data_IF_264721699201
#
_entry.id   IF_264721699201
#
_cell.length_a   1.000
_cell.length_b   1.000
_cell.length_c   1.000
_cell.angle_alpha   90.00
_cell.angle_beta   90.00
_cell.angle_gamma   90.00
#
_symmetry.space_group_name_H-M   'P 1'
#
loop_
_entity.id
_entity.type
_entity.pdbx_description
1 polymer ?
#
# COMPACT_ATOMS: atom_id res chain seq x y z
N UNK A 1 22.73 23.59 25.56
CA UNK A 1 21.95 23.50 24.64
C UNK A 1 22.64 21.71 24.05
N UNK A 2 21.40 20.75 23.97
CA UNK A 2 22.46 19.51 23.44
C UNK A 2 22.17 19.57 22.38
N UNK A 3 23.76 18.88 21.55
CA UNK A 3 24.07 18.88 19.77
C UNK A 3 22.92 18.06 19.81
N UNK A 4 22.32 18.38 18.54
CA UNK A 4 21.71 17.03 17.80
C UNK A 4 22.77 16.07 17.34
N UNK A 5 22.43 14.23 18.22
CA UNK A 5 23.16 13.57 17.47
C UNK A 5 22.60 12.77 15.88
N UNK A 6 21.76 13.12 15.74
CA UNK A 6 21.32 13.04 14.13
C UNK A 6 22.33 13.22 13.15
N UNK A 7 22.44 12.10 12.56
CA UNK A 7 23.30 12.12 11.15
C UNK A 7 22.90 13.23 10.52
N UNK A 8 23.74 14.33 10.38
CA UNK A 8 23.38 15.77 9.51
C UNK A 8 22.49 15.16 8.17
N UNK A 9 21.28 16.02 8.75
CA UNK A 9 20.38 15.88 7.31
C UNK A 9 19.07 14.24 7.16
N UNK A 10 19.15 13.66 8.72
CA UNK A 10 17.97 12.96 9.30
C UNK A 10 17.39 13.75 9.20
N UNK A 11 15.92 13.47 8.84
CA UNK A 11 14.38 14.34 9.36
C UNK A 11 14.69 13.93 11.36
N UNK A 12 13.93 14.79 11.56
CA UNK A 12 13.81 15.40 13.11
C UNK A 12 12.16 14.33 12.98
N UNK A 13 12.09 13.33 13.13
CA UNK A 13 11.29 12.02 13.58
C UNK A 13 11.00 12.04 15.05
N UNK A 14 9.67 12.18 15.62
CA UNK A 14 9.18 11.74 16.52
C UNK A 14 9.65 10.52 16.99
N UNK A 15 9.99 10.10 18.36
CA UNK A 15 9.48 9.25 18.83
C UNK A 15 8.65 8.04 19.04
N UNK A 16 8.82 7.09 18.62
CA UNK A 16 7.50 6.20 18.88
C UNK A 16 6.85 5.69 19.95
N UNK A 17 7.83 6.00 21.21
CA UNK A 17 7.48 6.10 22.35
C UNK A 17 6.24 7.45 23.17
N UNK A 18 6.88 8.61 22.29
CA UNK A 18 6.41 9.74 22.63
C UNK A 18 4.95 9.80 21.62
N UNK A 19 4.75 9.60 20.67
CA UNK A 19 3.42 9.15 20.03
C UNK A 19 2.72 8.49 20.52
N UNK A 20 2.99 7.18 20.84
CA UNK A 20 2.01 6.49 21.95
C UNK A 20 1.87 7.17 23.28
N UNK A 21 2.34 8.28 23.98
CA UNK A 21 2.07 8.61 24.91
C UNK A 21 1.05 9.68 24.29
N UNK A 22 0.91 10.21 23.28
CA UNK A 22 0.37 11.47 22.89
C UNK A 22 -0.67 10.93 22.62
N UNK A 23 -0.90 9.60 22.29
CA UNK A 23 -2.34 8.96 21.68
C UNK A 23 -2.88 8.21 22.63
N UNK A 24 -2.46 8.08 23.66
CA UNK A 24 -3.10 7.61 24.71
C UNK A 24 -3.45 8.45 25.88
N UNK A 25 -2.61 10.15 25.43
CA UNK A 25 -3.35 11.12 26.03
C UNK A 25 -4.72 11.45 25.52
N UNK A 26 -4.82 11.56 24.32
CA UNK A 26 -5.84 11.62 23.13
C UNK A 26 -7.24 10.94 23.50
N UNK A 27 -6.90 9.26 23.80
CA UNK A 27 -7.80 8.53 24.00
C UNK A 27 -8.22 8.78 25.25
N UNK A 28 -7.71 9.51 26.53
CA UNK A 28 -7.93 9.63 27.90
C UNK A 28 -8.96 10.40 28.40
N UNK A 29 -8.79 11.64 26.79
CA UNK A 29 -9.50 13.01 27.21
C UNK A 29 -10.97 12.93 26.63
N UNK A 30 -11.21 11.50 26.19
CA UNK A 30 -12.60 11.20 26.07
C UNK A 30 -13.82 11.18 24.97
N UNK A 31 -13.03 10.37 23.78
CA UNK A 31 -13.25 10.40 22.70
C UNK A 31 -12.94 8.76 22.12
N UNK A 32 -13.97 7.86 22.80
CA UNK A 32 -14.15 6.29 22.04
C UNK A 32 -12.53 5.01 21.75
N UNK A 33 -13.21 4.03 21.99
CA UNK A 33 -12.48 2.49 21.87
C UNK A 33 -10.96 2.76 21.21
N UNK A 34 -9.89 2.37 21.72
CA UNK A 34 -8.18 2.28 20.97
C UNK A 34 -8.53 1.75 19.63
N UNK A 35 -9.48 0.96 19.43
CA UNK A 35 -9.24 0.30 17.67
C UNK A 35 -10.06 1.09 17.24
N UNK A 36 -10.96 1.92 17.51
CA UNK A 36 -12.20 2.64 16.90
C UNK A 36 -11.54 4.12 16.22
N UNK A 37 -10.60 4.77 17.68
CA UNK A 37 -10.00 6.44 17.50
C UNK A 37 -8.45 6.03 16.25
N UNK A 38 -8.40 4.85 16.46
CA UNK A 38 -7.61 4.88 14.78
C UNK A 38 -7.78 5.27 13.82
N UNK A 39 -9.34 5.84 13.61
CA UNK A 39 -9.90 5.52 12.73
C UNK A 39 -11.53 6.52 12.39
N UNK A 40 -11.60 6.87 13.63
CA UNK A 40 -12.96 7.92 14.37
C UNK A 40 -12.91 9.00 12.82
N UNK A 41 -12.26 9.70 12.84
CA UNK A 41 -12.16 10.86 11.44
C UNK A 41 -11.90 10.44 10.48
N UNK A 42 -11.97 9.08 9.76
CA UNK A 42 -12.33 9.24 8.26
C UNK A 42 -13.61 8.65 7.79
N UNK A 43 -14.11 8.59 6.81
CA UNK A 43 -15.62 8.08 6.33
C UNK A 43 -16.09 6.71 6.53
N UNK A 44 -17.33 6.64 7.15
CA UNK A 44 -17.79 5.26 7.38
C UNK A 44 -17.45 3.81 6.82
N UNK A 45 -18.05 4.65 5.19
CA UNK A 45 -17.20 3.70 4.34
C UNK A 45 -15.93 3.17 4.25
N UNK A 46 -15.06 3.91 4.54
CA UNK A 46 -13.13 3.53 4.94
C UNK A 46 -12.76 2.67 6.39
N UNK A 47 -14.00 3.38 7.33
CA UNK A 47 -13.45 2.71 8.24
C UNK A 47 -14.12 1.08 8.34
N UNK A 48 -15.46 1.23 7.93
CA UNK A 48 -15.99 -0.73 7.39
C UNK A 48 -14.46 -1.02 6.92
N UNK A 49 -13.74 -0.50 5.89
CA UNK A 49 -13.01 -1.13 5.17
C UNK A 49 -12.02 -1.77 5.26
N UNK A 50 -11.12 -0.71 6.43
CA UNK A 50 -10.37 -1.23 7.18
C UNK A 50 -10.39 -2.11 8.45
N UNK A 51 -11.71 -2.23 8.79
CA UNK A 51 -12.27 -2.49 9.83
C UNK A 51 -12.33 -4.16 9.66
N UNK A 52 -12.27 -4.39 7.89
CA UNK A 52 -12.47 -5.78 7.35
C UNK A 52 -11.09 -7.01 7.33
N UNK A 53 -9.97 -5.83 7.22
CA UNK A 53 -8.46 -5.83 7.29
C UNK A 53 -8.27 -6.63 8.50
N UNK A 54 -8.30 -5.57 9.37
CA UNK A 54 -8.18 -6.31 10.92
C UNK A 54 -8.99 -7.79 10.95
N UNK A 55 -10.45 -7.59 10.88
CA UNK A 55 -11.21 -9.04 11.11
C UNK A 55 -10.27 -10.42 10.85
N UNK A 56 -9.81 -10.53 9.64
CA UNK A 56 -9.18 -11.35 8.42
C UNK A 56 -7.68 -11.85 9.20
N UNK A 57 -7.26 -10.61 10.45
CA UNK A 57 -6.11 -11.14 11.42
C UNK A 57 -5.90 -11.71 12.37
N UNK A 58 -5.03 -11.86 12.82
CA UNK A 58 -5.16 -12.86 14.05
C UNK A 58 -5.03 -11.45 15.25
N UNK A 59 -5.45 -11.52 16.36
CA UNK A 59 -6.01 -10.35 17.77
C UNK A 59 -4.42 -10.19 18.24
N UNK A 60 -4.53 -8.82 17.64
CA UNK A 60 -2.56 -8.35 17.91
C UNK A 60 -1.78 -7.81 17.10
N UNK A 61 -1.93 -8.33 15.48
CA UNK A 61 -1.35 -7.80 14.35
C UNK A 61 -2.13 -6.68 13.67
N UNK A 62 -2.02 -5.23 13.64
CA UNK A 62 -2.17 -4.09 13.47
C UNK A 62 -2.63 -4.42 11.89
N UNK A 63 -2.66 -3.14 11.04
CA UNK A 63 -2.88 -2.96 9.72
C UNK A 63 -1.65 -2.91 9.21
N UNK A 64 -1.73 -3.81 8.08
CA UNK A 64 -0.71 -3.40 6.54
C UNK A 64 -0.61 -2.38 6.34
N UNK A 65 0.66 -1.75 5.51
CA UNK A 65 0.54 -0.44 5.33
C UNK A 65 0.12 -0.81 3.91
N UNK A 66 0.11 -1.84 3.28
CA UNK A 66 -0.49 -2.20 1.98
C UNK A 66 -2.11 -2.18 1.75
N UNK A 67 -2.56 -2.48 2.56
CA UNK A 67 -3.77 -2.55 3.09
C UNK A 67 -4.54 -0.97 3.26
N UNK A 68 -3.69 -0.36 3.92
CA UNK A 68 -4.22 1.05 4.60
C UNK A 68 -4.47 2.19 2.77
N UNK A 69 -3.26 1.65 1.99
CA UNK A 69 -3.28 2.30 0.76
C UNK A 69 -4.19 1.51 -0.59
N UNK A 70 -3.84 0.50 -0.63
CA UNK A 70 -5.64 -0.14 -1.21
C UNK A 70 -6.87 0.48 -0.70
N UNK A 71 -6.90 0.52 0.43
CA UNK A 71 -8.21 1.60 1.07
C UNK A 71 -7.96 2.51 0.52
N UNK A 72 -7.37 3.31 0.75
CA UNK A 72 -7.08 4.98 0.36
C UNK A 72 -7.28 5.34 -1.41
N UNK A 73 -6.84 4.83 -2.55
CA UNK A 73 -6.23 4.53 -3.69
C UNK A 73 -8.08 3.86 -3.83
N UNK A 74 -8.89 2.84 -3.03
CA UNK A 74 -10.31 2.34 -3.75
C UNK A 74 -11.44 3.38 -3.21
N UNK A 75 -11.19 3.98 -2.30
CA UNK A 75 -11.81 5.24 -1.75
C UNK A 75 -11.33 6.60 -2.21
N UNK A 76 -10.04 6.65 -2.98
CA UNK A 76 -9.99 8.28 -3.37
C UNK A 76 -9.77 9.41 -2.26
N UNK A 77 -9.54 8.97 -1.17
CA UNK A 77 -9.39 9.50 -0.05
C UNK A 77 -8.38 9.98 0.01
N UNK A 78 -7.60 11.00 0.14
CA UNK A 78 -6.30 11.57 0.88
C UNK A 78 -5.57 11.08 2.88
N UNK A 79 -4.79 10.58 2.77
CA UNK A 79 -4.64 10.14 4.09
C UNK A 79 -3.07 10.87 4.61
N UNK A 80 -2.78 10.69 5.73
CA UNK A 80 -1.88 10.93 6.70
C UNK A 80 -1.51 9.77 7.59
N UNK A 81 -0.17 9.01 7.40
CA UNK A 81 -0.61 7.22 7.59
C UNK A 81 0.39 7.43 8.16
N UNK A 82 0.51 7.34 9.76
CA UNK A 82 1.96 7.19 11.06
C UNK A 82 2.67 5.77 10.62
N UNK A 83 3.64 5.74 10.28
CA UNK A 83 4.19 4.59 9.98
C UNK A 83 5.54 4.44 11.29
N UNK A 84 5.68 2.90 11.47
CA UNK A 84 6.68 2.68 12.80
C UNK A 84 7.77 2.51 11.60
N UNK A 85 9.04 3.07 11.89
CA UNK A 85 10.06 2.58 11.23
C UNK A 85 11.24 3.09 12.18
N UNK A 86 12.16 1.83 12.73
CA UNK A 86 13.35 1.57 13.59
C UNK A 86 13.18 2.65 15.13
N UNK A 87 12.11 2.84 15.80
CA UNK A 87 11.65 3.07 16.44
C UNK A 87 11.56 4.94 16.43
N UNK A 88 11.07 4.99 15.04
CA UNK A 88 10.76 6.71 14.91
C UNK A 88 9.24 6.21 14.20
N UNK A 89 8.94 7.32 13.91
CA UNK A 89 7.71 7.59 13.53
C UNK A 89 7.42 8.83 12.13
N UNK A 90 7.48 8.23 11.09
CA UNK A 90 7.45 8.23 9.65
C UNK A 90 5.90 8.40 9.07
N UNK A 91 5.74 10.17 9.44
CA UNK A 91 4.31 10.27 8.31
C UNK A 91 4.20 9.99 6.95
N UNK A 92 3.65 9.42 6.78
CA UNK A 92 3.35 9.58 5.03
C UNK A 92 2.14 9.31 4.41
N UNK A 93 2.19 10.88 3.72
CA UNK A 93 1.02 11.43 3.14
C UNK A 93 0.60 10.97 2.07
N UNK A 94 -0.45 10.71 1.42
CA UNK A 94 -1.15 10.05 0.06
C UNK A 94 -2.53 10.73 -0.44
N UNK A 95 -2.04 11.03 -1.40
CA UNK A 95 -2.85 11.66 -2.50
C UNK A 95 -3.66 11.06 -3.66
N UNK A 96 -4.24 10.05 -3.91
CA UNK A 96 -4.46 8.87 -4.70
C UNK A 96 -5.08 9.56 -5.88
N UNK A 97 -5.70 10.84 -5.90
CA UNK A 97 -6.27 11.33 -7.09
C UNK A 97 -5.31 11.78 -7.90
N UNK A 98 -4.22 12.67 -6.92
CA UNK A 98 -3.07 13.48 -7.46
C UNK A 98 -1.89 12.58 -8.00
N UNK A 99 -2.16 11.34 -7.42
CA UNK A 99 -1.28 10.58 -7.73
C UNK A 99 0.01 10.34 -7.18
N UNK A 100 0.55 11.20 -5.91
CA UNK A 100 1.25 11.92 -5.59
C UNK A 100 1.38 11.53 -4.36
N UNK A 101 2.16 11.00 -3.30
CA UNK A 101 2.77 10.96 -1.53
C UNK A 101 3.86 11.55 -1.77
N UNK A 102 3.62 12.42 0.10
CA UNK A 102 4.71 13.04 0.54
C UNK A 102 5.45 12.32 1.38
N UNK A 103 6.34 12.34 2.20
CA UNK A 103 7.49 11.54 3.18
C UNK A 103 8.29 12.99 3.78
N UNK A 104 8.36 13.36 5.04
CA UNK A 104 9.37 14.08 5.29
C UNK A 104 10.95 13.67 5.00
N UNK A 105 11.37 12.85 4.32
CA UNK A 105 12.74 12.79 3.83
C UNK A 105 12.65 12.51 2.31
N UNK A 106 13.26 12.27 1.82
CA UNK A 106 13.49 11.87 -0.01
C UNK A 106 13.22 10.38 -0.05
N UNK A 107 12.39 9.92 -0.61
CA UNK A 107 11.29 9.26 -1.25
C UNK A 107 12.35 7.70 -1.46
N UNK A 108 13.49 7.84 -1.92
CA UNK A 108 14.67 6.98 -2.12
C UNK A 108 15.20 6.48 -0.80
N UNK A 109 14.92 7.37 -0.02
CA UNK A 109 15.58 7.23 1.49
C UNK A 109 14.33 6.28 2.19
N UNK A 110 13.63 6.56 1.99
CA UNK A 110 12.13 6.20 2.28
C UNK A 110 11.99 4.42 1.90
N UNK A 111 11.92 4.47 0.82
CA UNK A 111 12.12 3.11 -0.06
C UNK A 111 13.47 2.11 0.25
N UNK A 112 14.96 2.50 0.79
CA UNK A 112 16.12 2.37 1.33
C UNK A 112 15.53 1.20 2.84
N UNK A 113 14.76 2.09 3.17
CA UNK A 113 14.15 1.04 4.45
C UNK A 113 13.87 -0.32 4.27
N UNK A 114 13.85 -0.90 5.97
CA UNK A 114 13.18 -2.28 5.64
C UNK A 114 11.71 -2.33 5.53
N UNK A 115 11.21 -1.99 4.46
CA UNK A 115 9.17 -2.06 4.34
C UNK A 115 8.77 -3.15 4.75
N UNK A 116 9.86 -4.27 4.59
CA UNK A 116 9.18 -5.24 5.25
C UNK A 116 8.59 -5.22 7.13
N UNK A 117 8.93 -4.73 7.08
CA UNK A 117 9.31 -3.92 8.97
C UNK A 117 8.24 -2.98 9.79
N UNK A 118 7.82 -2.59 8.42
CA UNK A 118 6.91 -0.97 8.73
C UNK A 118 5.48 -1.58 9.70
N UNK A 119 5.44 -1.00 10.14
CA UNK A 119 3.88 -0.89 11.22
C UNK A 119 3.12 0.41 11.04
N UNK A 120 1.73 0.53 10.87
CA UNK A 120 0.81 1.30 10.94
C UNK A 120 0.42 1.83 12.26
N UNK A 121 0.63 2.74 12.27
CA UNK A 121 0.47 3.30 13.94
C UNK A 121 -1.02 4.21 14.36
N UNK A 122 -1.16 4.69 12.93
CA UNK A 122 -2.58 5.71 13.10
C UNK A 122 -2.64 6.00 11.63
N UNK A 123 -3.64 6.35 11.65
CA UNK A 123 -4.05 6.64 9.88
C UNK A 123 -5.58 7.54 10.55
N UNK A 124 -5.38 8.93 9.16
CA UNK A 124 -5.93 9.85 9.71
C UNK A 124 -6.41 10.75 8.25
N UNK A 125 -7.45 11.61 8.06
CA UNK A 125 -7.56 12.46 6.80
C UNK A 125 -6.28 13.32 7.09
N UNK A 126 -5.77 13.72 5.61
CA UNK A 126 -4.78 14.27 5.28
C UNK A 126 -5.21 15.99 5.56
N UNK A 127 -4.31 16.77 6.33
CA UNK A 127 -4.62 18.58 6.08
C UNK A 127 -3.69 18.78 5.64
N UNK A 128 -2.26 18.39 4.92
CA UNK A 128 -1.26 18.72 3.74
C UNK A 128 -2.38 18.44 2.85
N UNK A 129 -2.10 19.34 1.47
CA UNK A 129 -2.51 19.06 0.48
C UNK A 129 -1.14 18.98 -0.79
N UNK A 130 -1.90 18.49 -1.62
CA UNK A 130 -0.88 17.51 -2.63
C UNK A 130 -0.04 19.17 -3.83
N UNK A 131 0.43 18.87 -4.34
CA UNK A 131 1.09 20.72 -5.23
C UNK A 131 0.04 20.73 -6.00
N UNK A 132 0.23 21.97 -6.22
CA UNK A 132 -0.44 22.85 -7.52
C UNK A 132 -2.14 22.84 -6.71
N UNK A 133 -2.09 22.75 -5.49
CA UNK A 133 -3.32 23.38 -4.24
C UNK A 133 -3.52 25.09 -4.37
N UNK A 134 -4.68 25.53 -4.32
CA UNK A 134 -4.60 26.76 -4.22
C UNK A 134 -4.37 27.17 -2.84
N UNK A 135 -4.51 26.22 -1.46
CA UNK A 135 -3.94 26.63 -0.02
C UNK A 135 -2.66 26.25 -0.36
N UNK A 136 -1.67 27.03 -0.73
CA UNK A 136 -0.44 26.75 -1.09
C UNK A 136 0.45 26.84 0.54
N UNK A 137 -0.12 27.28 1.73
CA UNK A 137 -0.08 27.27 2.88
C UNK A 137 0.37 25.97 3.48
N UNK A 138 -0.79 25.10 3.06
CA UNK A 138 -0.66 23.74 3.30
C UNK A 138 -0.11 22.44 2.25
N UNK A 139 0.73 23.07 1.29
CA UNK A 139 1.42 22.22 0.46
C UNK A 139 2.75 22.15 1.02
N UNK A 140 3.39 21.01 0.80
CA UNK A 140 4.77 20.70 1.58
C UNK A 140 5.92 21.00 0.94
N UNK A 141 7.38 21.15 1.11
CA UNK A 141 8.40 21.08 0.09
C UNK A 141 7.99 20.34 -1.05
N UNK A 142 7.81 20.99 -2.32
CA UNK A 142 8.23 19.69 -4.18
C UNK A 142 8.75 18.55 -3.58
N UNK A 143 9.77 19.13 -3.34
CA UNK A 143 11.06 17.88 -3.36
C UNK A 143 10.91 16.61 -2.74
N UNK A 144 10.33 16.58 -1.51
CA UNK A 144 9.36 15.62 -0.50
C UNK A 144 8.23 14.49 -1.24
N UNK A 145 8.21 15.41 -2.51
CA UNK A 145 6.56 14.70 -2.89
C UNK A 145 7.35 13.63 -3.76
N UNK A 146 6.85 12.83 -4.17
CA UNK A 146 6.79 11.38 -5.09
C UNK A 146 5.64 10.82 -5.68
N UNK A 147 6.10 10.11 -7.15
CA UNK A 147 4.86 9.50 -7.46
C UNK A 147 4.26 8.61 -6.93
N UNK A 148 3.08 8.02 -6.83
CA UNK A 148 2.38 7.21 -5.68
C UNK A 148 2.79 6.18 -6.57
N UNK A 149 2.90 5.55 -7.81
CA UNK A 149 2.78 4.06 -8.32
C UNK A 149 3.54 3.61 -8.17
N UNK A 150 5.42 4.09 -7.82
CA UNK A 150 6.53 3.70 -7.71
C UNK A 150 6.59 3.43 -6.58
N UNK A 151 6.18 4.27 -5.50
CA UNK A 151 5.99 3.90 -4.05
C UNK A 151 4.83 2.64 -3.48
N UNK A 152 3.81 2.64 -4.59
CA UNK A 152 2.95 1.51 -4.34
C UNK A 152 3.28 -0.02 -4.77
N UNK A 153 3.96 0.04 -6.20
CA UNK A 153 4.81 -1.03 -6.22
C UNK A 153 6.15 -1.72 -5.52
N UNK A 154 6.75 -0.36 -5.10
CA UNK A 154 8.18 -1.17 -3.77
C UNK A 154 7.54 -1.74 -2.85
N UNK A 155 6.24 -0.98 -1.97
CA UNK A 155 5.62 -1.79 -1.14
C UNK A 155 4.92 -2.87 -1.06
N UNK A 156 3.83 -3.18 -2.20
CA UNK A 156 3.54 -4.52 -3.19
C UNK A 156 4.95 -5.48 -2.71
N UNK A 157 5.85 -5.61 -3.53
CA UNK A 157 6.81 -5.94 -4.04
C UNK A 157 8.18 -6.33 -2.68
N UNK A 158 8.26 -5.44 -1.76
CA UNK A 158 8.98 -5.67 -0.69
C UNK A 158 8.46 -5.77 1.11
N UNK A 159 7.64 -4.78 0.83
CA UNK A 159 6.45 -5.05 2.33
C UNK A 159 5.92 -6.21 3.02
N UNK A 160 5.41 -5.90 3.98
CA UNK A 160 4.95 -7.29 5.00
C UNK A 160 3.92 -8.42 4.45
N UNK A 161 3.24 -7.30 3.48
CA UNK A 161 2.42 -8.62 2.88
C UNK A 161 2.26 -9.66 1.62
N UNK A 162 2.07 -11.26 2.29
CA UNK A 162 2.20 -11.89 1.54
C UNK A 162 1.12 -12.90 0.82
N UNK A 163 0.19 -12.08 1.18
CA UNK A 163 -1.25 -12.26 0.52
C UNK A 163 -1.83 -11.57 -0.25
N UNK A 164 -2.87 -12.20 -1.10
CA UNK A 164 -3.93 -11.38 -2.00
C UNK A 164 -4.40 -10.17 -1.52
N UNK A 165 -4.68 -9.02 -1.56
CA UNK A 165 -5.35 -7.94 -1.20
C UNK A 165 -7.05 -8.68 -1.09
N UNK A 166 -7.21 -8.63 -0.43
CA UNK A 166 -8.89 -9.21 -0.51
C UNK A 166 -10.09 -9.34 -1.67
N UNK A 167 -9.93 -7.87 -2.58
CA UNK A 167 -10.73 -7.37 -3.25
C UNK A 167 -10.17 -8.39 -4.60
N UNK A 168 -8.94 -8.72 -4.85
CA UNK A 168 -8.52 -9.63 -6.03
C UNK A 168 -8.31 -11.09 -5.44
N UNK A 169 -8.33 -11.27 -3.98
CA UNK A 169 -8.80 -12.81 -3.57
C UNK A 169 -9.31 -13.78 -4.17
N UNK A 170 -9.35 -14.87 -3.95
CA UNK A 170 -10.13 -16.03 -4.27
C UNK A 170 -9.88 -16.76 -5.15
N UNK A 171 -10.64 -16.75 -5.71
CA UNK A 171 -10.91 -17.64 -7.07
C UNK A 171 -11.28 -17.36 -8.66
N UNK A 172 -10.17 -16.88 -9.38
CA UNK A 172 -9.63 -15.73 -9.84
C UNK A 172 -8.74 -16.35 -11.12
N UNK A 173 -8.71 -15.37 -12.43
CA UNK A 173 -7.90 -15.44 -13.08
C UNK A 173 -7.54 -13.68 -13.56
N UNK A 174 -6.47 -13.56 -13.68
CA UNK A 174 -5.88 -12.07 -13.48
C UNK A 174 -5.30 -11.74 -15.44
N UNK A 175 -5.62 -10.69 -15.65
CA UNK A 175 -5.03 -10.17 -16.81
C UNK A 175 -4.42 -8.51 -16.66
N UNK A 176 -3.31 -8.34 -17.37
CA UNK A 176 -3.19 -6.51 -17.53
C UNK A 176 -3.96 -5.78 -18.61
N UNK A 177 -4.91 -4.99 -18.01
CA UNK A 177 -5.78 -3.92 -18.80
C UNK A 177 -4.80 -3.35 -20.17
N UNK A 178 -5.38 -3.57 -21.39
CA UNK A 178 -4.85 -3.21 -22.68
C UNK A 178 -4.80 -1.31 -22.40
N UNK A 179 -3.67 -0.65 -22.67
CA UNK A 179 -3.50 1.15 -22.32
C UNK A 179 -2.72 1.25 -20.75
N UNK A 180 -2.96 0.56 -20.12
CA UNK A 180 -2.30 0.41 -19.19
C UNK A 180 -1.13 1.00 -18.69
N UNK A 181 -0.94 2.21 -18.63
CA UNK A 181 0.64 3.18 -18.32
C UNK A 181 1.87 2.63 -17.15
N UNK A 182 2.85 1.41 -17.34
CA UNK A 182 3.30 0.50 -16.07
C UNK A 182 4.87 1.53 -16.70
N UNK A 183 5.11 2.47 -17.18
CA UNK A 183 6.27 3.36 -17.09
C UNK A 183 6.75 4.20 -16.12
N UNK A 184 7.75 3.52 -15.40
CA UNK A 184 8.24 4.42 -14.01
C UNK A 184 8.40 3.44 -12.97
N UNK A 185 7.99 1.70 -13.39
CA UNK A 185 8.03 1.42 -12.55
C UNK A 185 9.27 0.03 -12.58
N UNK A 186 9.97 -0.09 -11.57
CA UNK A 186 11.44 -0.86 -12.03
C UNK A 186 10.91 -2.45 -12.36
N UNK A 187 10.33 -2.82 -13.96
CA UNK A 187 9.93 -3.87 -14.49
C UNK A 187 11.01 -4.46 -14.92
N UNK A 188 11.95 -5.45 -14.61
CA UNK A 188 13.07 -5.99 -14.89
C UNK A 188 12.83 -7.20 -14.62
N UNK A 189 13.94 -8.53 -15.14
CA UNK A 189 13.95 -9.70 -15.41
C UNK A 189 12.89 -10.53 -15.37
N UNK A 190 12.56 -11.39 -15.06
CA UNK A 190 11.35 -12.35 -14.67
C UNK A 190 9.81 -11.34 -14.42
N UNK A 191 10.10 -10.33 -13.93
CA UNK A 191 8.86 -9.23 -13.40
C UNK A 191 8.29 -8.83 -14.88
N UNK A 192 9.25 -8.11 -15.84
CA UNK A 192 8.53 -7.89 -17.35
C UNK A 192 8.21 -9.01 -17.88
N UNK A 193 8.79 -10.06 -17.68
CA UNK A 193 8.39 -11.25 -18.94
C UNK A 193 6.97 -11.70 -18.42
N UNK A 194 6.81 -11.27 -17.06
CA UNK A 194 5.50 -11.89 -16.38
C UNK A 194 4.37 -10.80 -16.79
N UNK A 195 4.83 -9.73 -16.37
CA UNK A 195 3.43 -8.43 -17.28
C UNK A 195 3.36 -8.54 -18.59
N UNK A 196 4.94 -8.95 -19.91
CA UNK A 196 3.81 -9.08 -21.18
C UNK A 196 2.91 -10.18 -21.16
N UNK A 197 3.29 -11.19 -20.98
CA UNK A 197 2.78 -12.20 -20.47
C UNK A 197 1.07 -11.92 -20.08
N UNK A 198 0.79 -11.08 -19.19
CA UNK A 198 -0.34 -11.16 -18.33
C UNK A 198 -1.38 -9.65 -19.19
N UNK A 199 -0.24 -9.20 -20.14
CA UNK A 199 -0.63 -8.34 -21.29
C UNK A 199 -1.65 -8.87 -22.39
N UNK A 200 -1.27 -10.03 -22.59
CA UNK A 200 -1.53 -11.38 -22.99
C UNK A 200 -3.09 -12.28 -23.54
N UNK A 201 -2.51 -12.89 -21.68
CA UNK A 201 -3.10 -14.15 -21.36
C UNK A 201 -3.81 -13.66 -20.49
N UNK A 202 -5.46 -14.39 -19.98
CA UNK A 202 -5.87 -14.31 -19.00
C UNK A 202 -5.16 -15.35 -17.91
N UNK A 203 -4.41 -15.48 -16.55
CA UNK A 203 -4.06 -16.31 -16.18
C UNK A 203 -4.23 -16.59 -14.67
N UNK A 204 -4.32 -17.36 -14.50
CA UNK A 204 -4.95 -17.87 -12.55
C UNK A 204 -3.54 -17.59 -11.72
N UNK A 205 -3.82 -17.33 -9.97
CA UNK A 205 -2.62 -17.36 -9.35
C UNK A 205 -1.85 -18.59 -9.52
N UNK A 206 -2.08 -19.69 -9.74
CA UNK A 206 -1.24 -21.06 -9.52
C UNK A 206 -0.20 -21.14 -10.77
N UNK A 207 -1.11 -20.66 -11.81
CA UNK A 207 -0.04 -21.15 -13.03
C UNK A 207 1.38 -20.16 -13.29
N UNK A 208 0.58 -18.80 -12.62
CA UNK A 208 1.64 -17.60 -12.22
C UNK A 208 2.45 -18.12 -11.38
N UNK A 209 2.53 -18.81 -10.33
CA UNK A 209 3.61 -18.90 -9.25
C UNK A 209 4.27 -20.01 -9.60
N UNK A 210 4.13 -20.57 -10.96
CA UNK A 210 5.14 -21.61 -11.85
C UNK A 210 6.03 -21.00 -12.76
N UNK A 211 5.96 -19.96 -12.96
CA UNK A 211 6.51 -18.87 -14.36
C UNK A 211 8.43 -19.17 -13.67
N UNK A 212 9.26 -18.80 -14.66
CA UNK A 212 10.60 -18.99 -14.34
C UNK A 212 10.88 -17.72 -13.67
N UNK A 213 11.70 -17.46 -12.20
CA UNK A 213 11.65 -16.81 -11.26
C UNK A 213 10.73 -16.13 -10.63
N UNK A 214 9.46 -17.00 -10.32
CA UNK A 214 8.14 -16.71 -9.73
C UNK A 214 8.21 -17.85 -8.74
N UNK A 215 7.71 -17.79 -7.45
CA UNK A 215 6.72 -18.75 -6.24
C UNK A 215 5.31 -17.82 -6.35
N UNK A 216 4.66 -18.27 -5.74
CA UNK A 216 3.36 -18.11 -4.97
C UNK A 216 3.78 -16.60 -4.63
N UNK A 217 4.64 -16.18 -3.28
CA UNK A 217 4.73 -14.98 -2.48
C UNK A 217 5.27 -13.99 -3.81
N UNK A 218 6.09 -14.19 -4.63
CA UNK A 218 6.38 -13.17 -5.28
C UNK A 218 5.44 -12.93 -6.27
N UNK A 219 4.50 -13.94 -7.29
CA UNK A 219 3.16 -14.03 -8.08
C UNK A 219 2.71 -12.92 -7.17
N UNK A 220 1.84 -13.36 -5.99
CA UNK A 220 0.49 -12.86 -5.14
C UNK A 220 1.25 -11.04 -5.07
N UNK A 221 2.20 -10.67 -4.94
CA UNK A 221 3.19 -9.54 -4.19
C UNK A 221 2.78 -8.24 -5.93
N UNK A 222 3.35 -9.28 -6.88
CA UNK A 222 3.10 -9.04 -8.21
C UNK A 222 1.87 -8.44 -8.33
N UNK A 223 0.63 -9.13 -8.30
CA UNK A 223 -0.45 -9.07 -8.49
C UNK A 223 -1.20 -7.98 -7.52
N UNK A 224 -1.11 -7.98 -6.64
CA UNK A 224 -1.31 -6.51 -5.40
C UNK A 224 -0.59 -5.42 -6.26
N UNK A 225 0.44 -5.37 -6.64
CA UNK A 225 1.47 -4.06 -6.93
C UNK A 225 0.55 -3.88 -8.27
N UNK A 226 0.38 -4.67 -9.16
CA UNK A 226 -0.55 -4.30 -10.71
C UNK A 226 -1.96 -3.55 -10.16
N UNK A 227 -2.67 -4.64 -9.07
CA UNK A 227 -4.04 -3.87 -8.91
C UNK A 227 -4.30 -2.77 -8.54
N UNK A 228 -2.55 -2.17 -7.63
CA UNK A 228 -2.90 -0.77 -7.42
C UNK A 228 -2.50 0.20 -8.10
N UNK A 229 -2.18 0.02 -9.23
CA UNK A 229 -2.33 0.68 -10.20
C UNK A 229 -3.61 1.18 -11.39
N UNK A 230 -4.19 0.58 -10.80
CA UNK A 230 -5.71 0.65 -11.42
C UNK A 230 -5.05 -0.39 -12.93
N UNK A 231 -4.34 -1.38 -13.35
CA UNK A 231 -4.02 -2.04 -14.21
C UNK A 231 -3.86 -3.49 -14.58
N UNK A 232 -5.19 -4.19 -13.35
CA UNK A 232 -5.10 -5.46 -13.37
C UNK A 232 -6.97 -5.67 -13.17
N UNK A 233 -7.20 -6.57 -14.47
CA UNK A 233 -8.30 -7.30 -14.93
C UNK A 233 -8.77 -8.41 -13.78
N UNK A 234 -9.63 -8.57 -12.66
CA UNK A 234 -10.08 -9.66 -12.14
C UNK A 234 -11.06 -10.34 -13.22
N UNK A 235 -10.58 -11.71 -13.78
CA UNK A 235 -12.37 -11.90 -13.63
C UNK A 235 -12.51 -13.92 -12.73
N UNK A 236 -13.61 -13.78 -12.59
CA UNK A 236 -13.92 -14.69 -11.49
C UNK A 236 -14.57 -16.13 -11.91
N UNK A 237 -15.30 -15.67 -13.28
CA UNK A 237 -16.44 -17.00 -14.02
C UNK A 237 -15.09 -17.29 -15.46
N UNK A 238 -14.09 -17.20 -15.72
CA UNK A 238 -13.64 -17.08 -16.63
C UNK A 238 -12.87 -18.67 -16.68
N UNK A 239 -12.74 -19.77 -17.48
CA UNK A 239 -12.23 -20.77 -17.57
C UNK A 239 -10.60 -20.70 -16.89
N UNK A 240 -9.62 -20.02 -17.00
CA UNK A 240 -8.74 -20.32 -15.98
C UNK A 240 -8.80 -20.00 -14.81
N UNK A 241 -10.01 -18.86 -14.38
CA UNK A 241 -10.36 -19.24 -12.75
C UNK A 241 -10.96 -20.66 -11.92
N UNK A 242 -11.57 -21.42 -12.99
CA UNK A 242 -11.89 -22.44 -12.08
C UNK A 242 -10.56 -23.77 -12.38
N UNK A 243 -9.99 -23.79 -12.94
CA UNK A 243 -8.74 -24.11 -13.55
C UNK A 243 -9.78 -25.88 -14.49
N UNK A 244 -10.82 -25.41 -14.94
CA UNK A 244 -11.70 -25.98 -16.17
C UNK A 244 -10.81 -26.02 -17.51
N UNK A 245 -9.57 -26.45 -17.69
CA UNK A 245 -8.85 -26.22 -18.97
C UNK A 245 -9.92 -26.73 -19.84
N UNK A 246 -10.26 -26.29 -20.92
CA UNK A 246 -11.15 -26.51 -22.23
C UNK A 246 -10.64 -28.14 -22.62
N UNK A 247 -9.62 -28.66 -22.17
CA UNK A 247 -8.98 -30.11 -22.48
C UNK A 247 -9.89 -30.84 -21.85
N UNK A 248 -11.14 -31.19 -21.06
CA UNK A 248 -11.76 -31.91 -20.31
C UNK A 248 -13.32 -32.46 -21.62
N UNK A 249 -13.11 -31.76 -22.78
CA UNK A 249 -13.95 -32.04 -23.79
C UNK A 249 -13.21 -33.35 -24.81
N UNK A 250 -12.82 -34.13 -24.54
CA UNK A 250 -12.08 -35.17 -25.33
C UNK A 250 -11.38 -36.22 -24.41
N UNK A 251 -12.01 -37.24 -24.10
CA UNK A 251 -11.80 -38.38 -23.77
C UNK A 251 -13.52 -39.35 -24.41
#
# INVERSE_FOLDING_TARGET
MFESTLPLGAPDLMRVSAFRRYLDEMSRSGDVDLSSTRLSSLSPSMMLDLRRFEQTRRSGEGLEVLEVLAACVRHGRSLLIHLHDEGRVVPLTVFPVERVAHCPMPMEQFLATRLTDLQVLHVEPSVLRPPGDRERSLVAEPALYAPLGPLLWELALRGSREDLLPEIAGQAAYRIAPGVDLKGLSLNGSLAAAVVRLKRHTTNLREIAEWPGFDRARATRMLNGLYLQAGLMVSRTHPAATNEGWFSGNR
#
